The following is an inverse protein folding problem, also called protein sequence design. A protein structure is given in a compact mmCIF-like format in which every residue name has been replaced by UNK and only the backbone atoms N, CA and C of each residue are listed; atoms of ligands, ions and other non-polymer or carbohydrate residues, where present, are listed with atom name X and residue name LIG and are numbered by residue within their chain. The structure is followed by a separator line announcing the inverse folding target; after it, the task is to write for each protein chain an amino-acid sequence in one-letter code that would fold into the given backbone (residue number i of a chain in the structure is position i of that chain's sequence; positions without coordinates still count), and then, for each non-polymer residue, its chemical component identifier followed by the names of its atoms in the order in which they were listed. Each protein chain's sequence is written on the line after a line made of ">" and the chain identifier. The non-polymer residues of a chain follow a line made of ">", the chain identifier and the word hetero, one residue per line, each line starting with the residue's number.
data_IF_363043963781
#
_entry.id   IF_363043963781
#
_cell.length_a   1.000
_cell.length_b   1.000
_cell.length_c   1.000
_cell.angle_alpha   90.00
_cell.angle_beta   90.00
_cell.angle_gamma   90.00
#
_symmetry.space_group_name_H-M   'P 1'
#
loop_
_entity.id
_entity.type
_entity.pdbx_description
1 polymer ?
#
# COMPACT_ATOMS: atom_id res chain seq x y z
N UNK A 1 -17.31 33.47 -14.29
CA UNK A 1 -17.85 32.81 -13.14
C UNK A 1 -18.32 31.05 -14.16
N UNK A 2 -19.12 31.28 -15.19
CA UNK A 2 -18.89 30.13 -15.75
C UNK A 2 -17.48 28.77 -15.66
N UNK A 3 -17.11 28.96 -16.20
CA UNK A 3 -15.49 28.57 -16.31
C UNK A 3 -14.84 27.72 -15.21
N UNK A 4 -15.38 28.64 -14.19
CA UNK A 4 -14.99 27.77 -12.54
C UNK A 4 -15.70 26.87 -11.43
N UNK A 5 -17.15 27.28 -12.61
CA UNK A 5 -17.80 26.04 -12.45
C UNK A 5 -17.83 24.46 -13.07
N UNK A 6 -17.25 24.84 -14.78
CA UNK A 6 -17.15 23.77 -15.34
C UNK A 6 -15.71 22.70 -14.53
N UNK A 7 -14.65 23.91 -13.76
CA UNK A 7 -13.54 23.60 -13.82
C UNK A 7 -13.72 22.53 -12.27
N UNK A 8 -14.47 23.25 -11.77
CA UNK A 8 -15.53 22.70 -10.22
C UNK A 8 -16.11 21.30 -10.40
N UNK A 9 -16.57 21.10 -11.38
CA UNK A 9 -17.58 20.12 -11.50
C UNK A 9 -16.52 19.14 -12.26
N UNK A 10 -15.82 19.09 -13.27
CA UNK A 10 -14.45 18.28 -13.53
C UNK A 10 -13.55 17.57 -12.08
N UNK A 11 -13.07 18.83 -11.71
CA UNK A 11 -12.63 18.43 -10.05
C UNK A 11 -12.97 17.66 -9.33
N UNK A 12 -14.54 18.07 -9.16
CA UNK A 12 -15.39 16.91 -8.38
C UNK A 12 -15.67 15.49 -8.96
N UNK A 13 -15.58 15.71 -10.38
CA UNK A 13 -15.50 14.38 -11.34
C UNK A 13 -14.40 13.52 -11.73
N UNK A 14 -13.47 14.37 -11.68
CA UNK A 14 -11.89 13.29 -11.27
C UNK A 14 -11.48 13.27 -10.19
N UNK A 15 -11.85 14.04 -9.08
CA UNK A 15 -12.21 13.06 -7.67
C UNK A 15 -13.15 11.90 -7.16
N UNK A 16 -14.25 12.06 -7.90
CA UNK A 16 -15.37 10.84 -7.66
C UNK A 16 -14.76 9.71 -8.28
N UNK A 17 -13.85 9.84 -9.50
CA UNK A 17 -13.29 8.90 -10.09
C UNK A 17 -12.16 8.39 -9.55
N UNK A 18 -11.36 8.84 -8.73
CA UNK A 18 -10.63 8.27 -8.11
C UNK A 18 -10.90 7.76 -7.41
N UNK A 19 -12.10 8.21 -6.25
CA UNK A 19 -12.66 8.00 -4.91
C UNK A 19 -13.60 6.54 -5.89
N UNK A 20 -14.01 6.35 -6.87
CA UNK A 20 -14.57 5.12 -7.18
C UNK A 20 -13.74 4.11 -7.52
N UNK A 21 -12.52 4.43 -7.78
CA UNK A 21 -11.38 3.42 -8.14
C UNK A 21 -10.76 2.84 -6.97
N UNK A 22 -10.74 3.70 -5.52
CA UNK A 22 -9.99 3.37 -4.29
C UNK A 22 -11.22 2.70 -3.86
N UNK A 23 -13.06 2.89 -4.08
CA UNK A 23 -13.69 1.97 -3.67
C UNK A 23 -14.13 0.80 -4.57
N UNK A 24 -13.82 0.77 -5.77
CA UNK A 24 -13.62 -0.89 -6.28
C UNK A 24 -12.62 -1.63 -6.23
N UNK A 25 -11.51 -1.37 -5.60
CA UNK A 25 -10.57 -2.11 -5.35
C UNK A 25 -10.46 -2.66 -4.21
N UNK A 26 -11.30 -3.31 -3.54
CA UNK A 26 -11.09 -4.28 -2.29
C UNK A 26 -11.81 -6.12 -2.84
N UNK A 27 -12.10 -5.90 -4.00
CA UNK A 27 -13.03 -7.42 -4.09
C UNK A 27 -12.28 -8.05 -5.16
N UNK A 28 -10.96 -8.07 -5.31
CA UNK A 28 -10.26 -8.55 -6.23
C UNK A 28 -8.98 -9.67 -5.95
N UNK A 29 -8.48 -9.33 -4.17
CA UNK A 29 -7.94 -10.48 -3.69
C UNK A 29 -8.45 -11.74 -3.28
N UNK A 30 -9.51 -11.78 -3.57
CA UNK A 30 -9.87 -13.63 -3.43
C UNK A 30 -9.63 -14.32 -4.74
N UNK A 31 -9.27 -13.75 -5.95
CA UNK A 31 -9.45 -14.72 -6.93
C UNK A 31 -7.92 -15.13 -7.53
N UNK A 32 -6.75 -14.82 -7.07
CA UNK A 32 -5.91 -14.80 -7.78
C UNK A 32 -4.96 -15.99 -6.75
N UNK A 33 -5.24 -16.13 -5.90
CA UNK A 33 -4.79 -17.34 -4.77
C UNK A 33 -5.22 -18.43 -5.55
N UNK A 34 -5.78 -18.83 -6.09
CA UNK A 34 -6.02 -20.20 -6.66
C UNK A 34 -5.75 -20.25 -8.12
N UNK A 35 -5.11 -19.09 -8.75
CA UNK A 35 -4.07 -19.76 -9.62
C UNK A 35 -3.22 -19.71 -9.60
N UNK A 36 -2.32 -19.23 -8.33
CA UNK A 36 -1.00 -19.26 -8.18
C UNK A 36 -0.36 -20.70 -7.79
N UNK A 37 -1.30 -21.44 -6.91
CA UNK A 37 -1.04 -23.06 -6.38
C UNK A 37 -0.80 -23.73 -7.47
N UNK A 38 -1.78 -23.62 -8.81
CA UNK A 38 -1.56 -24.54 -9.45
C UNK A 38 -0.38 -24.80 -11.04
N UNK A 39 0.53 -24.12 -10.58
CA UNK A 39 1.51 -23.72 -11.44
C UNK A 39 3.09 -23.17 -10.84
N UNK A 40 3.38 -23.67 -9.48
CA UNK A 40 4.35 -23.76 -9.31
C UNK A 40 5.35 -25.30 -9.94
N UNK A 41 5.84 -25.51 -11.10
CA UNK A 41 6.51 -26.52 -11.05
C UNK A 41 7.00 -27.06 -12.72
N UNK A 42 6.70 -25.85 -13.91
CA UNK A 42 7.11 -25.80 -15.13
C UNK A 42 7.68 -24.76 -15.53
N UNK A 43 9.06 -24.52 -15.98
CA UNK A 43 9.57 -24.40 -17.01
C UNK A 43 8.92 -24.67 -18.55
N UNK A 44 8.36 -23.78 -18.97
CA UNK A 44 8.29 -24.03 -20.38
C UNK A 44 7.75 -22.60 -21.31
N UNK A 45 8.65 -21.72 -22.10
CA UNK A 45 7.91 -20.94 -22.68
C UNK A 45 6.64 -21.32 -23.02
N UNK A 46 5.46 -20.41 -23.95
CA UNK A 46 4.62 -20.38 -24.89
C UNK A 46 4.29 -18.50 -25.07
N UNK A 47 4.71 -18.59 -26.18
CA UNK A 47 4.13 -17.35 -26.52
C UNK A 47 2.88 -17.57 -26.99
N UNK A 48 2.08 -16.96 -26.33
CA UNK A 48 0.55 -16.51 -26.27
C UNK A 48 -0.04 -14.72 -26.59
N UNK A 49 -0.24 -14.97 -27.46
CA UNK A 49 -1.39 -13.99 -27.78
C UNK A 49 -1.77 -13.00 -26.88
N UNK A 50 -1.55 -11.92 -26.47
CA UNK A 50 -2.45 -10.78 -25.76
C UNK A 50 -3.69 -10.46 -25.87
N UNK A 51 -4.96 -10.54 -25.88
CA UNK A 51 -6.02 -9.96 -26.27
C UNK A 51 -6.36 -8.81 -26.13
N UNK A 52 -6.83 -8.07 -26.68
CA UNK A 52 -6.78 -6.28 -26.84
C UNK A 52 -7.21 -5.41 -25.73
N UNK A 53 -7.40 -4.60 -25.13
CA UNK A 53 -7.32 -4.32 -23.78
C UNK A 53 -9.17 -3.78 -24.21
N UNK A 54 -10.08 -3.77 -23.21
CA UNK A 54 -11.33 -3.05 -23.16
C UNK A 54 -10.74 -1.16 -22.99
N UNK A 55 -9.67 -1.20 -22.56
CA UNK A 55 -9.49 0.63 -23.20
C UNK A 55 -9.00 0.86 -24.23
N UNK A 56 -8.72 0.12 -25.19
CA UNK A 56 -8.82 0.72 -26.41
C UNK A 56 -10.07 1.11 -27.42
N UNK A 57 -11.10 0.01 -27.46
CA UNK A 57 -12.04 0.42 -27.61
C UNK A 57 -13.14 1.45 -26.81
N UNK A 58 -12.90 1.72 -25.90
CA UNK A 58 -13.46 3.04 -25.36
C UNK A 58 -12.93 4.18 -25.31
N UNK A 59 -11.62 4.13 -25.71
CA UNK A 59 -10.86 5.82 -25.54
C UNK A 59 -10.65 5.92 -27.12
N UNK A 60 -10.79 5.80 -27.80
CA UNK A 60 -10.63 5.65 -29.74
C UNK A 60 -11.51 7.40 -29.77
N UNK A 61 -12.86 7.00 -29.36
CA UNK A 61 -13.94 8.14 -30.03
C UNK A 61 -14.01 9.47 -28.99
N UNK A 62 -13.02 9.18 -27.39
CA UNK A 62 -12.70 10.39 -27.07
C UNK A 62 -11.65 11.57 -27.32
N UNK A 63 -10.73 10.56 -28.36
CA UNK A 63 -9.12 11.36 -28.21
C UNK A 63 -9.62 11.89 -29.45
N UNK A 64 -10.41 11.38 -30.09
CA UNK A 64 -10.49 12.55 -31.58
C UNK A 64 -11.46 13.63 -31.67
N UNK A 65 -12.11 13.38 -30.79
CA UNK A 65 -13.03 15.12 -29.50
C UNK A 65 -12.23 16.00 -29.19
N UNK A 66 -11.48 15.61 -28.40
CA UNK A 66 -10.56 16.35 -28.07
C UNK A 66 -9.24 17.18 -28.93
N UNK A 67 -8.55 15.90 -30.00
CA UNK A 67 -7.87 16.60 -30.88
C UNK A 67 -8.25 17.54 -31.75
N UNK A 68 -9.71 17.78 -32.09
CA UNK A 68 -10.48 18.36 -32.76
C UNK A 68 -10.32 19.82 -32.19
N UNK A 69 -10.69 20.36 -30.67
CA UNK A 69 -10.92 21.12 -29.68
C UNK A 69 -9.43 21.66 -29.36
N UNK A 70 -8.43 21.41 -29.31
CA UNK A 70 -6.83 21.59 -29.20
C UNK A 70 -6.45 22.58 -30.55
N UNK A 71 -7.01 21.51 -31.62
CA UNK A 71 -6.41 22.27 -33.44
C UNK A 71 -6.45 23.82 -33.60
N UNK A 72 -8.27 23.99 -32.74
CA UNK A 72 -9.04 25.17 -33.04
C UNK A 72 -8.09 26.37 -31.88
N UNK A 73 -7.12 26.28 -30.98
CA UNK A 73 -6.86 27.19 -29.89
C UNK A 73 -5.54 27.87 -30.42
N UNK A 74 -4.61 26.47 -31.17
CA UNK A 74 -2.86 28.05 -31.34
C UNK A 74 -2.80 27.17 -32.69
N UNK A 75 -3.10 28.31 -33.75
CA UNK A 75 -2.01 27.96 -35.28
C UNK A 75 -1.30 28.23 -35.53
N UNK A 76 0.43 27.87 -34.41
CA UNK A 76 1.32 28.90 -35.14
C UNK A 76 2.70 28.51 -34.03
N UNK A 77 2.72 27.00 -33.97
CA UNK A 77 3.81 26.43 -33.66
C UNK A 77 4.41 25.12 -34.17
N UNK A 78 4.71 25.78 -35.46
CA UNK A 78 5.25 24.65 -36.33
C UNK A 78 6.31 23.31 -35.93
N UNK A 79 5.84 22.52 -36.50
CA UNK A 79 6.26 21.01 -36.36
C UNK A 79 7.47 20.46 -36.39
N UNK A 80 8.43 21.53 -37.05
CA UNK A 80 10.04 20.82 -37.94
C UNK A 80 10.89 21.23 -36.82
N UNK A 81 10.61 22.58 -36.04
CA UNK A 81 12.01 22.54 -35.01
C UNK A 81 11.91 21.69 -33.89
N UNK A 82 10.98 20.47 -33.65
CA UNK A 82 10.97 19.48 -32.86
C UNK A 82 11.22 17.74 -33.34
N UNK A 83 10.88 18.06 -34.34
CA UNK A 83 11.34 16.98 -35.50
C UNK A 83 12.51 16.89 -35.47
N UNK A 84 13.73 17.68 -35.54
CA UNK A 84 15.01 17.98 -36.27
C UNK A 84 15.74 17.18 -34.47
N UNK A 85 15.17 17.83 -33.44
CA UNK A 85 15.99 17.41 -32.26
C UNK A 85 15.28 16.38 -31.86
N UNK A 86 14.29 15.51 -31.87
CA UNK A 86 13.51 14.39 -31.48
C UNK A 86 14.69 13.28 -32.25
N UNK A 87 14.48 13.15 -33.65
CA UNK A 87 15.78 12.56 -34.74
C UNK A 87 17.44 12.62 -33.85
N UNK A 88 17.98 13.17 -33.57
CA UNK A 88 18.83 13.19 -32.75
C UNK A 88 19.05 12.20 -31.58
N UNK A 89 17.82 12.00 -30.81
CA UNK A 89 18.19 11.61 -29.43
C UNK A 89 17.71 10.26 -29.30
N UNK A 90 17.28 9.42 -30.25
CA UNK A 90 17.42 7.89 -30.47
C UNK A 90 16.75 7.50 -29.46
N UNK A 91 15.48 7.83 -28.64
CA UNK A 91 14.68 6.81 -27.98
C UNK A 91 13.23 6.28 -28.39
N UNK A 92 12.95 5.42 -28.76
CA UNK A 92 11.87 4.85 -29.30
C UNK A 92 10.63 4.41 -28.54
N UNK A 93 10.31 4.88 -27.75
CA UNK A 93 9.47 4.16 -26.85
C UNK A 93 8.54 5.14 -25.74
N UNK A 94 8.63 6.49 -26.51
CA UNK A 94 7.98 7.49 -25.46
C UNK A 94 7.08 8.22 -26.57
N UNK A 95 5.93 8.61 -26.40
CA UNK A 95 5.12 9.52 -26.40
C UNK A 95 4.74 10.55 -26.89
N UNK A 96 5.29 11.40 -28.05
CA UNK A 96 5.91 12.93 -27.99
C UNK A 96 4.53 13.95 -27.17
N UNK A 97 3.15 13.21 -27.49
CA UNK A 97 2.21 13.35 -27.24
C UNK A 97 2.06 13.94 -25.34
N UNK A 98 2.60 12.95 -24.62
CA UNK A 98 2.79 12.75 -23.46
C UNK A 98 3.53 14.65 -22.61
N UNK A 99 4.42 14.75 -23.23
CA UNK A 99 5.21 15.66 -22.88
C UNK A 99 5.24 17.31 -23.18
N UNK A 100 4.55 17.13 -24.33
CA UNK A 100 3.46 18.11 -24.91
C UNK A 100 2.16 18.09 -24.11
N UNK A 101 1.51 17.70 -23.84
CA UNK A 101 0.23 17.42 -23.14
C UNK A 101 0.52 18.15 -21.35
N UNK A 102 1.78 17.81 -20.82
CA UNK A 102 2.12 17.85 -19.63
C UNK A 102 2.74 19.43 -19.77
N UNK A 103 3.19 19.84 -20.85
CA UNK A 103 4.28 21.50 -20.98
C UNK A 103 2.44 22.32 -20.98
N UNK A 104 1.57 22.13 -22.05
CA UNK A 104 0.47 22.73 -22.43
C UNK A 104 -0.49 23.32 -20.90
N UNK A 105 -0.56 22.05 -20.24
CA UNK A 105 -1.93 22.28 -18.78
C UNK A 105 -0.59 23.17 -18.07
N UNK A 106 0.74 23.61 -17.86
CA UNK A 106 1.20 24.55 -16.93
C UNK A 106 0.99 25.50 -17.41
N UNK A 107 0.79 25.94 -18.68
CA UNK A 107 1.06 27.50 -18.79
C UNK A 107 -0.03 27.98 -19.46
N UNK A 108 -1.21 28.02 -18.92
CA UNK A 108 -2.54 28.83 -19.51
C UNK A 108 -3.48 28.48 -18.72
N UNK A 109 -3.31 29.45 -17.52
CA UNK A 109 -4.45 30.19 -17.18
C UNK A 109 -4.80 29.22 -15.53
N UNK A 110 -4.54 30.09 -14.76
CA UNK A 110 -5.22 30.35 -13.53
C UNK A 110 -4.69 29.59 -12.15
N UNK A 111 -3.66 28.33 -12.39
CA UNK A 111 -4.00 27.60 -11.45
C UNK A 111 -2.40 27.41 -11.26
N UNK A 112 -1.16 27.41 -10.79
CA UNK A 112 0.39 27.23 -11.10
C UNK A 112 0.06 26.45 -9.80
N UNK A 113 -0.51 27.02 -8.70
CA UNK A 113 -0.77 26.69 -7.51
C UNK A 113 -2.02 25.51 -7.00
N UNK A 114 -2.43 25.39 -8.20
CA UNK A 114 -3.33 24.20 -8.39
C UNK A 114 -2.45 22.68 -8.79
N UNK A 115 -1.92 23.28 -9.82
CA UNK A 115 -0.92 22.38 -10.70
C UNK A 115 0.02 21.89 -10.16
N UNK A 116 1.00 22.89 -9.61
CA UNK A 116 2.06 22.08 -8.33
C UNK A 116 1.13 21.42 -7.08
N UNK A 117 -0.45 21.54 -6.78
CA UNK A 117 -0.63 20.71 -5.63
C UNK A 117 -1.53 19.45 -6.48
N UNK A 118 -1.49 19.54 -7.32
CA UNK A 118 -2.02 17.58 -7.81
C UNK A 118 -0.51 17.64 -8.48
N UNK A 119 0.23 17.80 -9.18
CA UNK A 119 1.95 17.64 -9.31
C UNK A 119 2.29 16.73 -7.92
N UNK A 120 2.08 17.69 -6.84
CA UNK A 120 2.59 16.98 -5.29
C UNK A 120 1.86 16.24 -4.93
N UNK A 121 0.56 16.19 -4.86
CA UNK A 121 0.14 15.42 -4.70
C UNK A 121 0.61 13.51 -5.65
N UNK A 122 0.07 13.44 -6.40
CA UNK A 122 0.70 12.57 -7.82
C UNK A 122 2.12 12.51 -7.51
N UNK A 123 3.05 12.79 -7.25
CA UNK A 123 4.19 12.85 -6.20
C UNK A 123 4.03 11.68 -5.15
N UNK A 124 3.62 12.16 -4.34
CA UNK A 124 3.31 11.64 -2.89
C UNK A 124 1.92 10.57 -2.74
N UNK A 125 1.59 10.35 -3.72
CA UNK A 125 0.31 9.02 -3.46
C UNK A 125 1.23 7.50 -4.01
N UNK A 126 1.96 7.76 -4.80
CA UNK A 126 2.99 6.32 -4.59
C UNK A 126 3.53 5.55 -3.21
N UNK A 127 3.76 6.83 -3.03
CA UNK A 127 4.93 6.42 -1.50
C UNK A 127 4.12 6.19 -0.51
N UNK A 128 3.26 6.95 -0.06
CA UNK A 128 2.54 6.71 0.87
C UNK A 128 1.69 5.00 0.28
N UNK A 129 1.23 5.29 -0.54
CA UNK A 129 0.33 3.65 -1.07
C UNK A 129 1.56 2.53 -0.46
N UNK A 130 2.94 2.91 -1.11
CA UNK A 130 3.48 1.57 -1.14
C UNK A 130 4.07 1.53 0.20
N UNK A 131 4.34 2.33 1.13
CA UNK A 131 4.20 2.64 2.28
C UNK A 131 3.42 1.94 3.30
N UNK A 132 2.22 2.43 3.31
CA UNK A 132 0.71 1.53 3.61
C UNK A 132 1.02 0.06 3.55
N UNK A 133 1.29 -0.62 2.23
CA UNK A 133 1.47 -1.65 1.69
C UNK A 133 2.74 -2.29 2.89
N UNK A 134 3.75 -2.01 2.48
CA UNK A 134 4.72 -2.14 3.29
C UNK A 134 4.39 -2.53 5.05
N UNK A 135 3.72 -1.41 6.12
CA UNK A 135 3.22 -1.64 6.76
C UNK A 135 2.52 -2.86 7.41
N UNK A 136 1.25 -2.60 6.46
CA UNK A 136 0.85 -3.99 6.48
C UNK A 136 1.36 -5.20 6.41
N UNK A 137 2.05 -5.26 5.44
CA UNK A 137 2.86 -6.80 5.38
C UNK A 137 3.59 -6.91 6.78
N UNK A 138 4.24 -6.13 6.95
CA UNK A 138 4.43 -6.31 8.17
C UNK A 138 3.84 -6.25 9.29
N UNK A 139 3.16 -6.05 9.43
CA UNK A 139 1.93 -6.17 10.69
C UNK A 139 1.82 -7.89 10.51
N UNK A 140 1.63 -8.27 8.90
CA UNK A 140 1.01 -9.72 8.81
C UNK A 140 2.12 -10.48 9.47
N UNK A 141 3.40 -10.42 9.36
CA UNK A 141 4.65 -11.11 9.36
C UNK A 141 4.64 -10.53 10.95
N UNK A 142 4.62 -9.84 11.91
CA UNK A 142 4.09 -10.01 13.09
C UNK A 142 3.53 -10.94 13.72
N UNK A 143 1.99 -10.88 13.10
CA UNK A 143 1.02 -11.32 13.56
C UNK A 143 1.09 -12.97 13.80
N UNK A 144 2.05 -13.34 12.56
CA UNK A 144 2.35 -14.87 12.48
C UNK A 144 3.34 -15.27 12.98
N UNK A 145 4.13 -14.39 13.67
CA UNK A 145 5.55 -15.18 14.37
C UNK A 145 5.06 -15.82 15.36
N UNK A 146 4.45 -15.54 16.14
CA UNK A 146 3.96 -16.41 17.80
C UNK A 146 3.77 -17.82 17.43
N UNK A 147 2.59 -18.17 16.17
CA UNK A 147 2.26 -19.30 16.01
C UNK A 147 3.73 -20.17 15.09
N UNK A 148 4.57 -19.22 14.66
CA UNK A 148 5.30 -19.69 13.50
C UNK A 148 6.05 -20.31 14.73
N UNK A 149 6.48 -19.62 16.10
CA UNK A 149 7.62 -20.16 16.71
C UNK A 149 7.05 -21.28 18.17
N UNK A 150 5.93 -21.15 17.70
CA UNK A 150 5.63 -22.39 18.54
C UNK A 150 5.78 -23.63 18.39
N UNK A 151 4.92 -23.98 16.37
CA UNK A 151 5.51 -24.93 15.91
C UNK A 151 7.11 -25.20 15.52
N UNK A 152 8.07 -24.23 15.23
CA UNK A 152 9.30 -24.73 15.68
C UNK A 152 10.06 -25.21 16.93
N UNK A 153 9.39 -24.43 18.07
CA UNK A 153 9.80 -24.96 19.32
C UNK A 153 9.30 -26.42 19.37
N UNK A 154 8.41 -26.92 18.91
CA UNK A 154 7.86 -28.33 19.12
C UNK A 154 8.66 -29.04 18.58
N UNK A 155 8.80 -28.78 17.16
CA UNK A 155 9.57 -29.37 16.10
C UNK A 155 10.87 -29.77 16.64
N UNK A 156 11.60 -28.71 17.21
CA UNK A 156 13.14 -29.05 17.25
C UNK A 156 12.90 -29.72 18.78
N UNK A 157 12.22 -29.67 19.55
CA UNK A 157 11.66 -30.76 20.67
C UNK A 157 11.48 -32.10 20.45
N UNK A 158 11.31 -32.32 19.24
CA UNK A 158 10.84 -33.63 18.67
C UNK A 158 11.94 -34.40 18.53
N UNK A 159 12.97 -33.37 18.17
CA UNK A 159 14.54 -33.69 17.51
C UNK A 159 14.65 -33.54 16.85
N UNK A 160 13.72 -32.80 16.29
CA UNK A 160 14.42 -32.07 14.45
C UNK A 160 15.19 -31.11 14.47
N UNK A 161 16.47 -30.69 13.74
CA UNK A 161 17.34 -29.96 13.09
C UNK A 161 16.35 -28.77 13.13
N UNK A 162 16.87 -27.36 13.38
CA UNK A 162 16.37 -25.88 12.75
C UNK A 162 15.72 -26.10 11.27
N UNK A 163 16.75 -26.55 10.30
CA UNK A 163 15.93 -26.46 9.18
C UNK A 163 15.36 -27.87 8.61
N UNK A 164 14.77 -28.52 9.42
CA UNK A 164 14.04 -29.83 9.21
C UNK A 164 12.57 -29.22 10.16
N UNK A 165 12.72 -28.34 11.00
CA UNK A 165 11.86 -27.97 11.95
C UNK A 165 11.29 -26.52 10.95
N UNK A 166 11.68 -26.09 10.37
CA UNK A 166 11.52 -24.62 9.19
C UNK A 166 10.86 -25.69 7.95
N UNK A 167 11.65 -26.69 7.92
CA UNK A 167 10.86 -27.47 6.62
C UNK A 167 9.31 -27.61 7.06
N UNK A 168 9.33 -28.09 8.14
CA UNK A 168 7.67 -28.49 8.81
C UNK A 168 7.30 -27.09 9.00
N UNK A 169 7.61 -26.91 9.31
CA UNK A 169 6.52 -24.99 9.45
C UNK A 169 6.10 -24.75 8.29
N UNK A 170 6.64 -24.83 6.78
CA UNK A 170 6.94 -24.50 5.78
C UNK A 170 5.92 -25.17 4.64
N UNK A 171 5.16 -26.32 5.88
CA UNK A 171 4.31 -27.51 5.08
C UNK A 171 3.49 -27.34 5.97
N UNK A 172 2.85 -26.94 6.81
CA UNK A 172 1.69 -26.65 8.00
C UNK A 172 1.15 -25.09 7.85
N UNK A 173 1.64 -23.94 7.56
CA UNK A 173 1.81 -22.35 7.67
C UNK A 173 1.89 -22.05 5.94
N UNK A 174 0.62 -21.41 5.82
CA UNK A 174 0.96 -20.23 4.94
C UNK A 174 0.81 -19.22 5.08
N UNK A 175 1.43 -18.38 4.83
CA UNK A 175 1.38 -16.58 4.75
C UNK A 175 2.75 -15.74 4.57
N UNK A 176 2.76 -14.55 4.53
CA UNK A 176 4.01 -13.37 3.80
C UNK A 176 5.06 -14.36 5.11
N UNK A 177 5.09 -14.18 6.47
CA UNK A 177 6.29 -14.51 7.34
C UNK A 177 6.52 -16.14 6.51
N UNK A 178 6.06 -17.04 5.82
CA UNK A 178 6.35 -18.60 6.10
C UNK A 178 6.88 -18.69 4.64
N UNK A 179 6.63 -17.67 3.52
CA UNK A 179 7.53 -17.80 2.51
C UNK A 179 8.80 -16.71 2.51
N UNK A 180 9.05 -16.06 3.57
CA UNK A 180 10.15 -15.54 3.79
C UNK A 180 11.11 -16.89 4.37
N UNK A 181 10.65 -17.51 5.29
CA UNK A 181 11.49 -19.07 5.97
C UNK A 181 11.55 -19.60 4.73
N UNK A 182 10.54 -19.88 3.90
CA UNK A 182 11.09 -20.75 2.62
C UNK A 182 11.90 -20.73 1.74
N UNK A 183 11.94 -19.29 1.44
CA UNK A 183 13.10 -18.47 1.01
C UNK A 183 14.63 -18.84 1.34
N UNK A 184 14.67 -18.60 2.69
CA UNK A 184 16.00 -18.51 4.00
C UNK A 184 16.10 -20.15 3.84
N UNK A 185 15.00 -20.91 3.71
CA UNK A 185 15.61 -22.39 3.89
C UNK A 185 15.87 -22.80 2.46
N UNK A 186 15.45 -22.27 1.28
CA UNK A 186 16.43 -22.37 -0.37
C UNK A 186 17.59 -21.85 -0.07
N UNK A 187 18.15 -20.83 0.24
CA UNK A 187 19.36 -20.03 0.53
C UNK A 187 20.49 -20.64 0.87
N UNK A 188 19.81 -21.30 2.18
CA UNK A 188 20.92 -22.75 2.70
C UNK A 188 21.13 -23.61 2.29
N UNK A 189 19.96 -24.28 1.57
CA UNK A 189 19.81 -25.50 0.60
C UNK A 189 20.77 -25.35 -0.66
N UNK A 190 21.29 -24.24 -1.08
CA UNK A 190 21.78 -23.93 -2.13
C UNK A 190 23.28 -23.58 -1.59
N UNK A 191 23.40 -23.47 -0.34
CA UNK A 191 25.32 -23.40 0.47
C UNK A 191 25.33 -22.05 1.36
N UNK A 192 24.14 -21.21 1.10
CA UNK A 192 24.49 -19.82 1.75
C UNK A 192 24.70 -20.47 3.40
N UNK A 193 25.55 -19.36 4.11
CA UNK A 193 25.66 -19.24 5.45
C UNK A 193 24.47 -19.31 6.45
N UNK A 194 23.85 -20.36 7.26
CA UNK A 194 22.54 -20.30 7.14
C UNK A 194 22.64 -18.36 8.40
N UNK A 195 23.54 -18.25 9.20
CA UNK A 195 23.70 -17.18 9.66
C UNK A 195 23.09 -15.72 8.57
N UNK A 196 23.51 -16.08 7.56
CA UNK A 196 23.73 -15.15 6.69
C UNK A 196 22.24 -14.93 6.06
N UNK A 197 21.60 -16.11 5.97
CA UNK A 197 20.13 -16.56 5.07
C UNK A 197 19.40 -16.00 6.37
N UNK A 198 19.47 -16.39 7.42
CA UNK A 198 18.87 -15.57 8.21
C UNK A 198 18.53 -14.01 8.67
N UNK A 199 19.52 -13.44 8.26
CA UNK A 199 19.79 -12.28 8.43
C UNK A 199 19.51 -11.54 7.28
N UNK A 200 19.76 -11.85 6.07
CA UNK A 200 18.66 -11.46 4.67
C UNK A 200 17.26 -11.50 5.05
N UNK A 201 16.52 -12.82 5.41
CA UNK A 201 15.19 -12.92 5.94
C UNK A 201 14.48 -11.84 6.84
N UNK A 202 15.54 -11.30 7.61
CA UNK A 202 15.21 -10.28 8.62
C UNK A 202 15.02 -9.21 8.10
N UNK A 203 16.07 -8.95 7.00
CA UNK A 203 15.85 -7.40 6.63
C UNK A 203 14.99 -7.37 5.37
N UNK A 204 14.75 -8.25 4.67
CA UNK A 204 13.28 -8.15 4.47
C UNK A 204 12.21 -8.49 4.82
N UNK A 205 11.99 -9.47 5.80
CA UNK A 205 10.76 -8.72 6.57
C UNK A 205 10.51 -7.45 7.15
N UNK A 206 11.49 -6.30 7.73
CA UNK A 206 11.53 -5.36 8.20
C UNK A 206 10.99 -5.42 9.20
N UNK A 207 10.33 -6.43 9.82
CA UNK A 207 9.33 -6.78 11.37
C UNK A 207 10.89 -6.66 12.44
N UNK A 208 10.51 -5.38 13.37
CA UNK A 208 11.06 -6.00 14.67
C UNK A 208 11.92 -6.71 15.39
N UNK A 209 10.23 -7.85 15.57
CA UNK A 209 10.02 -8.75 16.37
C UNK A 209 11.10 -9.58 15.44
N UNK A 210 11.13 -9.67 14.21
CA UNK A 210 11.70 -11.07 13.69
C UNK A 210 13.45 -10.76 13.57
N UNK A 211 13.46 -8.98 13.42
CA UNK A 211 15.42 -9.18 13.83
C UNK A 211 15.47 -9.13 15.40
N UNK A 212 14.82 -9.39 16.32
CA UNK A 212 15.10 -9.68 17.81
C UNK A 212 14.92 -11.41 17.75
N UNK A 213 14.19 -12.06 16.80
CA UNK A 213 14.33 -13.44 16.92
C UNK A 213 15.35 -14.34 16.34
N UNK A 214 15.89 -13.80 14.82
CA UNK A 214 17.03 -13.64 14.19
C UNK A 214 18.43 -13.67 14.72
N UNK A 215 18.50 -12.99 15.96
CA UNK A 215 19.42 -12.23 16.33
C UNK A 215 19.68 -13.55 17.64
N UNK A 216 18.23 -13.54 18.46
CA UNK A 216 18.54 -14.62 19.55
C UNK A 216 19.28 -15.83 19.01
N UNK A 217 18.51 -16.18 17.67
CA UNK A 217 18.85 -17.62 17.06
C UNK A 217 20.37 -17.80 16.17
N UNK A 218 21.02 -16.54 16.03
CA UNK A 218 22.29 -16.66 15.73
C UNK A 218 23.53 -16.30 16.85
N UNK A 219 23.00 -15.87 17.73
CA UNK A 219 23.29 -15.85 18.74
C UNK A 219 23.59 -17.43 19.57
N UNK A 220 22.19 -17.80 19.65
CA UNK A 220 21.74 -19.41 20.24
C UNK A 220 23.08 -20.37 19.64
N UNK A 221 23.00 -20.29 18.36
CA UNK A 221 23.63 -21.23 17.61
C UNK A 221 25.19 -20.74 17.50
N UNK A 222 26.41 -19.58 17.75
CA UNK A 222 27.70 -19.18 18.32
C UNK A 222 27.45 -20.00 19.34
N UNK A 223 27.19 -20.10 20.45
CA UNK A 223 27.53 -20.37 21.66
C UNK A 223 27.03 -21.88 22.09
N UNK A 224 26.19 -22.64 20.59
CA UNK A 224 26.05 -24.00 21.10
C UNK A 224 24.93 -24.15 22.03
N UNK A 225 23.52 -23.14 22.78
CA UNK A 225 22.85 -23.07 23.29
C UNK A 225 21.43 -23.54 22.77
N UNK A 226 20.72 -24.87 23.54
CA UNK A 226 19.48 -24.96 22.81
C UNK A 226 18.59 -24.25 22.24
N UNK A 227 18.38 -24.72 20.77
CA UNK A 227 17.87 -23.99 19.87
C UNK A 227 16.00 -23.48 20.68
N UNK A 228 15.57 -25.37 21.43
CA UNK A 228 14.20 -25.04 21.77
C UNK A 228 13.67 -24.23 22.62
N UNK A 229 15.24 -24.38 23.50
CA UNK A 229 14.76 -23.22 24.73
C UNK A 229 14.66 -21.89 24.48
N UNK A 230 15.39 -21.27 23.28
CA UNK A 230 14.94 -19.66 22.66
C UNK A 230 13.88 -19.30 22.00
N UNK A 231 13.58 -20.37 21.34
CA UNK A 231 12.27 -20.40 20.17
C UNK A 231 11.29 -20.52 21.49
N UNK A 232 11.42 -21.09 22.54
CA UNK A 232 9.56 -21.42 23.37
C UNK A 232 9.78 -19.49 24.42
N UNK A 233 11.33 -19.33 24.76
CA UNK A 233 11.55 -18.02 25.39
C UNK A 233 10.99 -16.82 24.45
N UNK A 234 10.99 -17.00 23.40
CA UNK A 234 10.92 -15.88 22.17
C UNK A 234 9.40 -16.34 21.66
N UNK A 235 8.74 -16.99 21.84
CA UNK A 235 6.99 -17.56 21.59
C UNK A 235 6.18 -16.56 22.79
N UNK A 236 7.00 -16.97 23.68
CA UNK A 236 6.40 -16.22 24.76
C UNK A 236 6.45 -14.90 25.04
N UNK A 237 7.55 -14.28 24.56
CA UNK A 237 7.77 -12.88 24.69
C UNK A 237 6.83 -12.14 23.38
N UNK A 238 6.97 -12.85 22.45
CA UNK A 238 6.22 -12.19 21.54
C UNK A 238 4.37 -12.40 21.67
N UNK A 239 3.83 -13.51 22.24
CA UNK A 239 2.52 -13.62 22.99
C UNK A 239 2.25 -12.31 23.63
N UNK A 240 3.10 -12.19 24.89
CA UNK A 240 2.90 -11.55 25.40
C UNK A 240 2.72 -9.63 25.28
N UNK A 241 3.60 -9.88 24.50
CA UNK A 241 3.63 -8.17 22.94
C UNK A 241 2.41 -8.11 22.16
N UNK A 242 1.59 -9.85 21.72
CA UNK A 242 0.84 -8.82 21.30
C UNK A 242 -0.38 -8.58 22.02
N UNK A 243 -0.33 -9.48 23.56
CA UNK A 243 -1.55 -8.79 24.51
C UNK A 243 -1.31 -7.30 24.74
N UNK A 244 -0.10 -7.01 24.96
CA UNK A 244 0.13 -5.80 25.11
C UNK A 244 -0.46 -4.84 24.01
N UNK A 245 -0.26 -5.38 22.88
CA UNK A 245 -0.53 -4.02 21.62
C UNK A 245 -2.36 -4.22 21.96
N UNK A 246 -3.13 -5.47 22.05
CA UNK A 246 -4.36 -5.27 22.31
C UNK A 246 -5.08 -4.78 23.57
N UNK A 247 -4.14 -4.71 24.75
CA UNK A 247 -4.52 -3.80 25.46
C UNK A 247 -4.53 -2.24 25.64
N UNK A 248 -3.32 -1.71 24.60
CA UNK A 248 -2.95 -0.47 24.48
C UNK A 248 -3.91 -0.21 23.74
N UNK A 249 -4.10 -0.55 22.23
CA UNK A 249 -6.22 -0.58 21.82
C UNK A 249 -6.95 -0.38 22.25
N UNK A 250 -7.15 -1.00 23.43
CA UNK A 250 -8.46 -1.36 24.32
C UNK A 250 -8.30 -0.06 24.94
N UNK A 251 -7.33 0.74 25.66
CA UNK A 251 -6.98 1.90 26.34
C UNK A 251 -6.82 2.96 25.20
N UNK A 252 -7.03 2.84 24.32
CA UNK A 252 -7.35 4.19 23.45
C UNK A 252 -8.56 3.90 22.95
N UNK A 253 -9.69 3.11 22.93
CA UNK A 253 -10.81 3.00 22.41
C UNK A 253 -11.64 4.07 22.75
N UNK A 254 -11.83 4.44 24.77
CA UNK A 254 -12.45 5.63 24.95
C UNK A 254 -12.19 6.78 24.79
N UNK A 255 -10.69 7.39 24.59
CA UNK A 255 -10.63 8.70 23.91
C UNK A 255 -11.06 8.03 22.32
N UNK A 256 -10.98 7.67 21.90
CA UNK A 256 -11.76 7.82 20.19
C UNK A 256 -13.22 7.79 20.50
N UNK A 257 -14.16 7.33 21.04
CA UNK A 257 -15.08 7.54 21.52
C UNK A 257 -15.71 9.23 21.93
N UNK A 258 -14.90 9.82 22.46
CA UNK A 258 -14.86 11.17 23.59
C UNK A 258 -14.90 12.07 22.42
N UNK A 259 -14.45 11.77 20.90
CA UNK A 259 -14.51 12.64 19.62
C UNK A 259 -15.95 12.72 19.08
N UNK A 260 -16.81 11.77 18.90
CA UNK A 260 -17.82 11.58 18.28
C UNK A 260 -18.80 12.71 19.36
N UNK A 261 -18.62 11.69 20.89
CA UNK A 261 -19.53 12.36 21.89
C UNK A 261 -19.52 14.19 22.31
N UNK A 262 -18.04 14.67 22.34
CA UNK A 262 -18.24 15.94 21.83
C UNK A 262 -19.09 16.69 20.92
N UNK A 263 -18.62 16.45 20.07
CA UNK A 263 -19.00 16.64 18.64
C UNK A 263 -20.72 16.45 18.53
N UNK A 264 -21.34 15.64 18.88
CA UNK A 264 -22.74 15.72 19.11
C UNK A 264 -23.39 16.59 20.20
N UNK A 265 -22.63 15.79 21.33
CA UNK A 265 -23.55 16.72 22.61
C UNK A 265 -23.12 18.07 22.67
N UNK A 266 -22.11 18.63 22.53
CA UNK A 266 -21.77 19.81 22.51
C UNK A 266 -22.46 21.17 21.78
N UNK A 267 -23.11 21.04 20.45
CA UNK A 267 -24.01 21.83 20.17
C UNK A 267 -25.24 21.38 20.21
N UNK A 268 -25.86 20.23 20.57
CA UNK A 268 -27.28 20.12 20.73
C UNK A 268 -27.10 20.74 22.37
N UNK A 269 -26.27 20.61 23.20
CA UNK A 269 -26.28 21.56 24.82
C UNK A 269 -26.61 23.16 24.33
N UNK A 270 -25.97 23.89 23.28
CA UNK A 270 -25.87 24.81 23.13
C UNK A 270 -27.01 25.09 22.29
N UNK A 271 -27.54 24.36 21.50
CA UNK A 271 -28.80 24.39 20.97
C UNK A 271 -29.97 24.47 21.95
N UNK A 272 -30.06 24.08 23.01
CA UNK A 272 -30.92 23.84 23.95
C UNK A 272 -31.05 24.78 25.19
N UNK A 273 -30.03 25.10 25.30
CA UNK A 273 -29.75 26.54 26.50
C UNK A 273 -29.67 27.92 25.57
N UNK A 274 -28.95 28.51 24.45
CA UNK A 274 -29.14 29.06 23.78
C UNK A 274 -30.76 29.98 23.22
N UNK A 275 -31.23 28.60 22.52
CA UNK A 275 -32.27 28.76 21.64
C UNK A 275 -33.39 29.94 22.48
N UNK A 276 -33.93 29.22 24.06
CA UNK A 276 -35.02 30.19 24.40
C UNK A 276 -34.06 31.76 24.50
N UNK A 277 -33.08 32.02 24.80
CA UNK A 277 -32.20 32.94 25.29
C UNK A 277 -32.50 34.32 23.73
N UNK A 278 -31.90 32.95 22.78
CA UNK A 278 -31.82 33.81 21.52
C UNK A 278 -33.26 34.39 20.60
N UNK A 279 -34.63 33.22 21.54
CA UNK A 279 -35.87 33.74 21.50
C UNK A 279 -36.86 34.81 22.00
N UNK A 280 -35.97 34.77 23.36
CA UNK A 280 -36.53 36.20 24.13
C UNK A 280 -35.68 37.50 23.65
N UNK A 281 -34.47 37.45 22.80
CA UNK A 281 -33.96 38.62 22.99
C UNK A 281 -34.44 39.30 21.39
N UNK A 282 -35.09 38.23 20.87
CA UNK A 282 -35.68 38.72 19.53
C UNK A 282 -37.23 39.37 19.54
N UNK A 283 -38.16 39.01 20.18
CA UNK A 283 -39.09 39.60 21.46
C UNK A 283 -38.88 41.03 21.84
N UNK A 284 -37.76 41.15 22.11
CA UNK A 284 -37.45 42.55 23.08
C UNK A 284 -37.12 43.68 22.23
N UNK A 285 -36.18 43.22 20.52
CA UNK A 285 -35.93 44.23 19.71
C UNK A 285 -36.99 44.32 18.58
N UNK A 286 -38.30 43.53 18.86
CA UNK A 286 -39.76 43.79 17.62
C UNK A 286 -40.38 44.64 18.41
N UNK A 287 -39.89 45.81 19.36
CA UNK A 287 -41.00 46.84 19.61
C UNK A 287 -40.66 47.92 18.66
#
# INVERSE_FOLDING_TARGET
>A
MSMLLIFAIAAIGGAVFFFAELATSPMRTRRNLVHRAANYGRLRTVTGKEMPRFRERALDPFVGKVARLVLRVNPRLTAESVSAKLMAAGMRRTSPTTIIGAKGILLVGGGILLGLAFAGLGWMAPGVYLNGRVRRRQADVAAELPDALDLLSVSVEAGLGFDGAVQKLTEHMEGPLIEEFELALGEIRIGEGRQEALKKMSERSASPEMASFVRAIIQADQLGISLGRILRVQAGDTRLKRQLLAEEKAMKAPIKMLFPTVAFIFPAMFLVVLGPAFLNLSKFFTF
#
